data_IF_725735935369
#
_entry.id   IF_725735935369
#
_cell.length_a   1.000
_cell.length_b   1.000
_cell.length_c   1.000
_cell.angle_alpha   90.00
_cell.angle_beta   90.00
_cell.angle_gamma   90.00
#
_symmetry.space_group_name_H-M   'P 1'
#
loop_
_entity.id
_entity.type
_entity.pdbx_description
1 polymer ?
#
# COMPACT_ATOMS: atom_id res chain seq x y z
N UNK A 1 8.46 4.31 -12.02
CA UNK A 1 8.17 4.80 -10.40
C UNK A 1 6.68 4.55 -10.37
N UNK A 2 6.15 4.46 -9.42
CA UNK A 2 5.23 4.21 -8.69
C UNK A 2 4.05 5.68 -8.56
N UNK A 3 3.09 5.57 -9.32
CA UNK A 3 2.14 6.51 -10.01
C UNK A 3 1.03 6.57 -8.62
N UNK A 4 0.65 5.86 -7.69
CA UNK A 4 -0.15 6.26 -6.65
C UNK A 4 0.64 7.24 -5.59
N UNK A 5 -0.52 7.79 -4.99
CA UNK A 5 -0.10 8.18 -3.75
C UNK A 5 -0.04 7.07 -2.76
N UNK A 6 0.86 6.47 -2.07
CA UNK A 6 0.39 5.29 -1.15
C UNK A 6 -0.33 5.59 -0.02
N UNK A 7 0.46 6.54 0.77
CA UNK A 7 -0.29 7.40 1.61
C UNK A 7 -1.87 7.97 1.87
N UNK A 8 -2.14 8.71 0.73
CA UNK A 8 -3.62 8.89 0.29
C UNK A 8 -4.62 7.70 0.01
N UNK A 9 -3.93 6.60 -0.39
CA UNK A 9 -4.52 5.41 -1.45
C UNK A 9 -5.24 4.67 0.67
N UNK A 10 -4.17 4.86 1.22
CA UNK A 10 -4.48 3.42 2.74
C UNK A 10 -5.29 4.37 3.91
N UNK A 11 -5.37 5.55 3.59
CA UNK A 11 -6.35 6.84 4.02
C UNK A 11 -7.55 6.39 3.89
N UNK A 12 -7.91 6.46 2.53
CA UNK A 12 -8.99 5.99 1.50
C UNK A 12 -9.39 5.01 1.98
N UNK A 13 -8.99 3.88 2.00
CA UNK A 13 -9.61 2.59 1.94
C UNK A 13 -9.69 2.47 3.34
N UNK A 14 -8.99 2.99 4.83
CA UNK A 14 -9.34 2.61 5.70
C UNK A 14 -10.79 3.68 6.08
N UNK A 15 -10.83 4.80 5.40
CA UNK A 15 -12.07 5.34 5.43
C UNK A 15 -13.18 4.77 5.30
N UNK A 16 -13.03 3.81 4.13
CA UNK A 16 -13.95 3.59 3.29
C UNK A 16 -14.57 2.08 3.89
N UNK A 17 -13.55 1.73 4.91
CA UNK A 17 -13.93 0.33 6.13
C UNK A 17 -14.02 0.72 7.22
N UNK A 18 -13.94 1.63 7.19
CA UNK A 18 -14.90 2.18 8.91
C UNK A 18 -13.50 2.08 10.05
N UNK A 19 -12.16 1.93 9.57
CA UNK A 19 -11.06 1.19 10.20
C UNK A 19 -10.09 2.17 10.73
N UNK A 20 -9.37 2.41 11.48
CA UNK A 20 -8.20 3.33 11.94
C UNK A 20 -6.97 2.98 11.55
N UNK A 21 -5.77 3.44 10.67
CA UNK A 21 -4.38 3.18 10.46
C UNK A 21 -4.24 2.37 11.92
N UNK A 22 -4.38 2.71 12.88
CA UNK A 22 -3.64 1.88 14.33
C UNK A 22 -4.56 0.16 14.62
N UNK A 23 -5.70 0.65 14.15
CA UNK A 23 -6.56 -0.78 14.25
C UNK A 23 -6.04 -2.02 12.83
N UNK A 24 -5.68 -1.33 11.65
CA UNK A 24 -4.72 -1.81 10.63
C UNK A 24 -3.44 -2.32 11.36
N UNK A 25 -2.70 -1.56 12.19
CA UNK A 25 -1.52 -1.81 12.41
C UNK A 25 -1.90 -3.07 13.05
N UNK A 26 -2.55 -3.16 14.31
CA UNK A 26 -2.87 -4.13 15.39
C UNK A 26 -3.09 -5.41 14.63
N UNK A 27 -4.08 -5.07 13.62
CA UNK A 27 -4.24 -6.30 12.85
C UNK A 27 -3.33 -7.11 11.88
N UNK A 28 -2.46 -6.30 11.77
CA UNK A 28 -1.36 -7.14 10.89
C UNK A 28 0.15 -7.40 11.80
N UNK A 29 0.18 -7.02 12.87
CA UNK A 29 0.88 -7.22 14.37
C UNK A 29 1.95 -6.21 14.49
N UNK A 30 1.89 -4.92 13.97
CA UNK A 30 2.60 -4.10 14.39
C UNK A 30 2.00 -2.94 15.02
N UNK A 31 2.71 -1.77 14.70
CA UNK A 31 2.26 -0.44 15.24
C UNK A 31 2.14 0.57 14.47
N UNK A 32 0.99 1.59 15.01
CA UNK A 32 0.93 2.77 13.84
C UNK A 32 1.64 3.24 13.71
N UNK A 33 3.07 3.77 14.34
CA UNK A 33 4.42 4.59 13.97
C UNK A 33 4.31 3.98 12.34
N UNK A 34 5.13 2.61 12.55
CA UNK A 34 5.39 1.64 12.12
C UNK A 34 4.43 1.93 10.43
N UNK A 35 3.33 1.99 10.39
CA UNK A 35 2.68 2.01 9.19
C UNK A 35 2.41 3.24 8.86
N UNK A 36 2.48 4.12 9.39
CA UNK A 36 2.73 5.41 9.33
C UNK A 36 3.85 5.57 8.24
N UNK A 37 5.11 5.19 8.77
CA UNK A 37 6.47 5.37 8.44
C UNK A 37 6.27 4.69 6.31
N UNK A 38 6.05 2.86 6.66
CA UNK A 38 5.69 2.35 5.38
C UNK A 38 5.07 3.50 4.39
N UNK A 39 3.56 3.91 4.62
CA UNK A 39 3.08 4.56 3.86
C UNK A 39 3.41 5.85 3.42
N UNK A 40 4.23 6.64 3.75
CA UNK A 40 4.63 7.87 3.80
C UNK A 40 5.94 8.01 2.79
N UNK A 41 6.91 6.55 2.95
CA UNK A 41 7.71 6.28 2.21
C UNK A 41 7.86 6.04 0.79
N UNK A 42 6.86 5.33 0.74
CA UNK A 42 6.79 4.74 -0.93
C UNK A 42 7.40 3.24 -1.70
N UNK A 43 8.80 3.84 -0.92
CA UNK A 43 10.03 3.04 -1.43
C UNK A 43 10.08 2.33 -1.47
N UNK A 44 9.37 1.30 -0.03
CA UNK A 44 9.50 -0.11 0.53
C UNK A 44 8.03 -0.89 0.10
N UNK A 45 6.81 -0.01 -0.69
CA UNK A 45 6.13 -0.90 -0.87
C UNK A 45 6.36 -1.93 -2.33
N UNK A 46 7.02 -1.65 -2.93
CA UNK A 46 7.47 -2.35 -4.34
C UNK A 46 9.17 -2.38 -4.53
N UNK A 47 10.02 -3.37 -4.80
CA UNK A 47 10.94 -3.55 -4.72
C UNK A 47 11.78 -2.24 -5.57
N UNK A 48 12.93 -1.79 -5.21
CA UNK A 48 12.92 -0.83 -5.80
C UNK A 48 13.36 -1.15 -7.05
N UNK A 49 14.59 -2.23 -7.05
CA UNK A 49 15.08 -2.80 -8.60
C UNK A 49 13.98 -3.12 -9.69
N UNK A 50 12.99 -3.59 -9.12
CA UNK A 50 11.82 -3.97 -10.13
C UNK A 50 11.25 -2.48 -10.61
N UNK A 51 11.31 -1.65 -9.70
CA UNK A 51 10.61 -0.14 -10.58
C UNK A 51 11.41 0.38 -11.04
N UNK A 52 13.00 -0.23 -11.34
CA UNK A 52 14.24 0.73 -12.15
C UNK A 52 13.89 0.20 -13.88
N UNK A 53 13.79 -1.17 -13.39
CA UNK A 53 13.80 -2.28 -14.52
C UNK A 53 12.52 -1.55 -15.29
N UNK A 54 11.52 -2.06 -15.10
CA UNK A 54 9.76 -1.03 -15.35
C UNK A 54 10.56 0.10 -15.87
N UNK A 55 10.66 1.01 -15.30
CA UNK A 55 11.43 2.36 -15.82
C UNK A 55 12.32 2.44 -16.97
N UNK A 56 13.23 1.47 -16.90
CA UNK A 56 14.00 1.47 -18.26
C UNK A 56 14.01 0.49 -19.29
N UNK A 57 12.37 -0.02 -18.98
CA UNK A 57 11.78 -0.22 -20.36
C UNK A 57 10.97 0.49 -20.48
N UNK A 58 10.91 1.63 -20.21
CA UNK A 58 9.84 2.64 -20.38
C UNK A 58 8.43 2.70 -20.01
N UNK A 59 8.57 2.13 -18.65
CA UNK A 59 7.04 2.10 -18.07
C UNK A 59 7.08 2.74 -16.48
N UNK A 60 5.94 3.03 -15.99
CA UNK A 60 5.98 3.31 -14.62
C UNK A 60 4.60 1.93 -13.89
N UNK A 61 4.75 2.31 -12.73
CA UNK A 61 3.85 0.94 -11.95
C UNK A 61 3.08 2.17 -11.93
N UNK A 62 1.52 0.92 -12.25
CA UNK A 62 0.10 1.72 -10.90
C UNK A 62 -0.10 0.91 -10.11
N UNK A 63 -0.62 1.07 -8.98
CA UNK A 63 -0.94 -0.24 -7.97
C UNK A 63 -2.74 -0.14 -7.99
N UNK A 64 -3.43 -1.29 -8.36
CA UNK A 64 -4.58 -1.23 -8.07
C UNK A 64 -5.11 -1.94 -6.95
N UNK A 65 -6.14 -1.78 -6.46
CA UNK A 65 -6.73 -2.93 -4.97
C UNK A 65 -8.20 -2.89 -4.90
N UNK A 66 -8.22 -4.18 -5.43
CA UNK A 66 -9.31 -5.13 -5.09
C UNK A 66 -9.75 -5.39 -4.09
N UNK A 67 -10.98 -5.35 -4.10
CA UNK A 67 -11.74 -5.58 -2.70
C UNK A 67 -11.87 -7.27 -2.80
N UNK A 68 -11.18 -7.58 -1.46
CA UNK A 68 -11.14 -8.91 -1.26
C UNK A 68 -12.62 -9.55 -1.62
N UNK A 69 -13.19 -10.99 -2.24
CA UNK A 69 -13.98 -11.89 -2.93
C UNK A 69 -14.46 -12.58 -0.96
N UNK A 70 -15.67 -12.45 -0.19
CA UNK A 70 -15.66 -12.81 0.97
C UNK A 70 -15.24 -14.14 1.30
N UNK A 71 -15.09 -15.30 0.10
CA UNK A 71 -15.04 -16.34 0.37
C UNK A 71 -13.56 -16.60 -0.59
N UNK A 72 -12.88 -16.00 -0.16
CA UNK A 72 -11.62 -16.29 -1.19
C UNK A 72 -10.76 -16.17 0.53
N UNK A 73 -10.47 -16.70 0.89
CA UNK A 73 -9.53 -17.10 1.79
C UNK A 73 -8.28 -17.68 1.44
N UNK A 74 -7.90 -17.10 1.67
CA UNK A 74 -7.79 -17.78 1.61
C UNK A 74 -7.27 -17.91 1.71
#
# INVERSE_FOLDING_TARGET
MIKNNIELDVKVKCKENGITQAQVAEKVGTSGPYVNRIIKKQDGVVNKTFVQMLEALGYDIELTYVKRDGNSEE
#
